data_IF_635734894001
#
_entry.id   IF_635734894001
#
_cell.length_a   1.000
_cell.length_b   1.000
_cell.length_c   1.000
_cell.angle_alpha   90.00
_cell.angle_beta   90.00
_cell.angle_gamma   90.00
#
_symmetry.space_group_name_H-M   'P 1'
#
loop_
_entity.id
_entity.type
_entity.pdbx_description
1 polymer ?
#
# COMPACT_ATOMS: atom_id res chain seq x y z
N UNK A 1 -89.45 -56.26 28.30
CA UNK A 1 -89.25 -55.58 27.52
C UNK A 1 -88.97 -54.06 27.83
N UNK A 2 -87.38 -54.27 27.65
CA UNK A 2 -86.40 -53.08 27.98
C UNK A 2 -84.82 -53.08 27.64
N UNK A 3 -83.98 -53.49 26.80
CA UNK A 3 -83.20 -53.88 26.62
C UNK A 3 -82.34 -53.45 25.25
N UNK A 4 -83.55 -53.12 24.74
CA UNK A 4 -82.87 -52.49 22.85
C UNK A 4 -82.68 -51.16 22.42
N UNK A 5 -82.30 -50.06 23.73
CA UNK A 5 -82.10 -48.69 23.78
C UNK A 5 -80.70 -48.01 24.25
N UNK A 6 -79.92 -48.33 24.77
CA UNK A 6 -78.77 -48.39 25.77
C UNK A 6 -77.74 -48.83 24.69
N UNK A 7 -77.45 -50.01 23.73
CA UNK A 7 -76.65 -50.23 22.91
C UNK A 7 -76.24 -49.01 22.07
N UNK A 8 -77.75 -48.62 21.26
CA UNK A 8 -77.43 -47.54 19.96
C UNK A 8 -77.10 -46.02 20.20
N UNK A 9 -76.62 -45.73 21.72
CA UNK A 9 -76.10 -44.95 21.86
C UNK A 9 -74.37 -44.98 22.29
N UNK A 10 -74.00 -45.84 22.82
CA UNK A 10 -72.85 -46.11 23.09
C UNK A 10 -71.98 -46.42 21.41
N UNK A 11 -72.76 -46.77 20.24
CA UNK A 11 -71.83 -47.20 19.16
C UNK A 11 -72.27 -45.56 18.51
N UNK A 12 -72.27 -44.71 18.70
CA UNK A 12 -72.89 -43.65 17.98
C UNK A 12 -71.50 -42.71 18.57
N UNK A 13 -71.65 -42.58 20.19
CA UNK A 13 -70.69 -41.80 20.96
C UNK A 13 -69.27 -42.50 20.19
N UNK A 14 -69.17 -43.69 20.10
CA UNK A 14 -67.77 -44.37 19.70
C UNK A 14 -67.50 -43.69 17.97
N UNK A 15 -68.39 -43.49 16.93
CA UNK A 15 -68.32 -43.02 15.90
C UNK A 15 -67.39 -41.74 16.42
N UNK A 16 -68.53 -41.10 17.49
CA UNK A 16 -68.03 -39.51 17.24
C UNK A 16 -66.71 -39.14 17.69
N UNK A 17 -66.29 -39.95 18.71
CA UNK A 17 -64.67 -39.94 19.68
C UNK A 17 -63.58 -40.60 18.35
N UNK A 18 -64.31 -41.47 17.59
CA UNK A 18 -63.07 -41.79 16.65
C UNK A 18 -62.87 -40.47 15.34
N UNK A 19 -64.00 -40.27 15.03
CA UNK A 19 -64.14 -39.47 14.25
C UNK A 19 -63.21 -37.89 14.57
N UNK A 20 -63.38 -37.06 15.86
CA UNK A 20 -62.50 -36.43 16.62
C UNK A 20 -60.85 -36.91 16.62
N UNK A 21 -60.77 -38.27 17.08
CA UNK A 21 -59.17 -38.69 17.02
C UNK A 21 -58.15 -38.46 15.83
N UNK A 22 -59.70 -38.65 14.58
CA UNK A 22 -58.86 -38.92 13.37
C UNK A 22 -58.75 -37.60 13.04
N UNK A 23 -59.81 -36.51 13.26
CA UNK A 23 -58.89 -34.78 12.56
C UNK A 23 -57.74 -34.37 13.82
N UNK A 24 -57.94 -35.10 15.05
CA UNK A 24 -56.38 -34.58 15.53
C UNK A 24 -55.71 -34.97 15.38
N UNK A 25 -54.94 -36.37 15.20
CA UNK A 25 -54.07 -36.72 14.00
C UNK A 25 -53.43 -36.53 12.78
N UNK A 26 -55.31 -35.66 11.88
CA UNK A 26 -54.55 -35.04 10.58
C UNK A 26 -54.29 -34.06 11.15
N UNK A 27 -54.78 -33.29 11.78
CA UNK A 27 -53.91 -31.71 12.00
C UNK A 27 -52.67 -32.07 12.37
N UNK A 28 -52.39 -32.99 13.71
CA UNK A 28 -50.72 -33.03 14.21
C UNK A 28 -50.37 -33.52 12.92
N UNK A 29 -50.24 -34.09 11.96
CA UNK A 29 -49.71 -34.96 10.77
C UNK A 29 -49.72 -33.36 9.98
N UNK A 30 -50.45 -32.88 9.84
CA UNK A 30 -50.59 -31.13 8.93
C UNK A 30 -49.87 -30.56 9.77
N UNK A 31 -49.68 -29.64 10.76
CA UNK A 31 -49.13 -29.11 11.79
C UNK A 31 -47.27 -29.72 11.78
N UNK A 32 -47.12 -31.03 12.19
CA UNK A 32 -45.53 -31.41 11.79
C UNK A 32 -45.27 -31.28 9.87
N UNK A 33 -46.14 -31.41 9.05
CA UNK A 33 -45.73 -31.38 7.69
C UNK A 33 -45.59 -29.95 7.50
N UNK A 34 -46.32 -28.58 7.95
CA UNK A 34 -45.70 -27.62 8.00
C UNK A 34 -44.81 -27.23 8.93
N UNK A 35 -44.34 -27.32 10.02
CA UNK A 35 -43.14 -27.14 10.75
C UNK A 35 -42.11 -27.71 9.97
N UNK A 36 -41.77 -28.50 8.76
CA UNK A 36 -40.90 -28.72 8.02
C UNK A 36 -40.74 -28.36 6.93
N UNK A 37 -41.86 -27.88 6.48
CA UNK A 37 -42.13 -27.41 5.31
C UNK A 37 -42.09 -25.61 4.81
N UNK A 38 -42.06 -25.06 6.44
CA UNK A 38 -42.01 -23.35 6.41
C UNK A 38 -40.95 -23.14 7.39
N UNK A 39 -39.39 -23.34 7.44
CA UNK A 39 -38.39 -22.94 8.06
C UNK A 39 -38.97 -21.80 8.87
N UNK A 40 -38.93 -22.03 10.54
CA UNK A 40 -38.96 -20.32 10.86
C UNK A 40 -38.08 -20.15 12.42
N UNK A 41 -37.39 -19.43 12.13
CA UNK A 41 -36.59 -19.10 13.37
C UNK A 41 -36.76 -17.78 14.00
N UNK A 42 -36.72 -17.25 15.23
CA UNK A 42 -36.56 -16.10 15.92
C UNK A 42 -35.50 -15.52 16.58
N UNK A 43 -34.28 -16.50 16.46
CA UNK A 43 -33.06 -16.72 16.45
C UNK A 43 -32.16 -15.89 15.37
N UNK A 44 -32.70 -14.68 14.72
CA UNK A 44 -31.68 -13.99 14.11
C UNK A 44 -31.16 -12.74 14.77
N UNK A 45 -29.68 -12.56 14.03
CA UNK A 45 -29.01 -11.62 14.77
C UNK A 45 -28.44 -10.88 13.20
N UNK A 46 -28.24 -9.54 13.35
CA UNK A 46 -28.18 -9.08 12.12
C UNK A 46 -26.36 -8.79 12.63
N UNK A 47 -25.56 -9.16 12.01
CA UNK A 47 -24.06 -8.59 12.15
C UNK A 47 -23.45 -7.93 10.76
N UNK A 48 -22.21 -7.54 11.07
CA UNK A 48 -21.64 -6.25 10.21
C UNK A 48 -20.11 -6.15 10.70
N UNK A 49 -19.50 -6.32 9.72
CA UNK A 49 -18.09 -6.41 10.21
C UNK A 49 -17.85 -4.96 10.67
N UNK A 50 -16.92 -5.19 11.94
CA UNK A 50 -16.62 -3.90 13.06
C UNK A 50 -14.83 -4.42 12.80
N UNK A 51 -14.93 -2.86 12.40
CA UNK A 51 -12.80 -2.35 12.50
C UNK A 51 -12.47 -1.28 13.47
N UNK A 52 -11.61 -2.59 13.92
CA UNK A 52 -10.99 -1.21 14.93
C UNK A 52 -10.19 0.22 14.47
N UNK A 53 -10.25 0.84 14.31
CA UNK A 53 -9.69 2.20 14.16
C UNK A 53 -8.43 2.53 14.57
N UNK A 54 -7.34 1.96 13.93
CA UNK A 54 -5.89 2.41 14.78
C UNK A 54 -4.91 3.47 13.89
N UNK A 55 -4.32 4.45 14.50
CA UNK A 55 -3.19 5.12 13.84
C UNK A 55 -2.01 4.36 13.53
N UNK A 56 -2.14 4.65 11.86
CA UNK A 56 -0.60 4.54 11.38
C UNK A 56 0.62 5.14 11.87
N UNK A 57 0.45 6.29 12.21
CA UNK A 57 1.69 6.64 13.27
C UNK A 57 1.66 7.10 14.63
N UNK A 58 2.29 7.22 15.77
CA UNK A 58 1.75 7.46 16.80
C UNK A 58 2.15 9.21 17.20
N UNK A 59 1.42 9.56 17.91
CA UNK A 59 1.14 11.57 18.54
C UNK A 59 0.48 11.05 19.54
N UNK A 60 0.16 12.26 20.00
CA UNK A 60 -0.70 13.16 20.99
C UNK A 60 -2.10 13.27 20.12
N UNK A 61 -3.60 13.28 20.66
CA UNK A 61 -4.40 13.29 19.64
C UNK A 61 -4.78 14.81 19.98
N UNK A 62 -4.95 15.46 18.84
CA UNK A 62 -4.89 17.02 19.58
C UNK A 62 -6.55 17.57 19.02
N UNK A 63 -7.53 16.46 18.03
CA UNK A 63 -8.92 17.17 17.91
C UNK A 63 -9.47 15.70 17.32
N UNK A 64 -10.63 15.64 18.00
CA UNK A 64 -11.43 14.31 17.53
C UNK A 64 -12.59 15.17 16.56
N UNK A 65 -12.94 14.41 15.45
CA UNK A 65 -14.09 15.27 14.75
C UNK A 65 -15.50 14.80 15.07
N UNK A 66 -15.54 13.85 15.65
CA UNK A 66 -16.64 12.34 15.35
C UNK A 66 -16.87 11.96 16.83
N UNK A 67 -18.23 12.27 16.99
CA UNK A 67 -19.19 11.38 18.43
C UNK A 67 -19.54 9.76 18.43
N UNK A 68 -19.38 9.24 19.50
CA UNK A 68 -19.95 8.05 19.52
C UNK A 68 -21.10 7.85 18.85
N UNK A 69 -21.68 6.69 18.19
CA UNK A 69 -22.72 6.64 17.46
C UNK A 69 -23.14 7.63 16.28
N UNK A 70 -21.79 8.33 15.74
CA UNK A 70 -22.22 9.22 14.82
C UNK A 70 -21.74 8.14 13.35
N UNK A 71 -22.56 8.47 12.25
CA UNK A 71 -21.97 8.13 10.70
C UNK A 71 -21.51 8.32 10.35
N UNK A 72 -20.59 7.61 9.81
CA UNK A 72 -19.36 8.53 8.84
C UNK A 72 -19.24 8.07 7.34
N UNK A 73 -18.97 8.67 6.54
CA UNK A 73 -18.59 7.81 5.41
C UNK A 73 -17.06 7.79 5.10
N UNK A 74 -16.64 7.05 3.97
CA UNK A 74 -15.59 7.02 3.49
C UNK A 74 -14.85 8.06 3.52
N UNK A 75 -13.54 8.10 3.92
CA UNK A 75 -12.19 9.64 3.54
C UNK A 75 -13.01 10.79 4.65
N UNK A 76 -13.88 10.06 5.92
CA UNK A 76 -14.17 11.56 6.93
C UNK A 76 -13.27 11.59 7.46
N UNK A 77 -12.95 12.69 8.19
CA UNK A 77 -11.90 12.73 9.52
C UNK A 77 -12.18 12.44 10.72
N UNK A 78 -11.89 11.48 11.24
CA UNK A 78 -11.81 10.79 12.47
C UNK A 78 -11.25 11.32 13.29
N UNK A 79 -9.77 11.77 13.71
CA UNK A 79 -9.05 12.47 14.71
C UNK A 79 -8.08 12.88 14.03
N UNK A 80 -7.46 14.11 14.54
CA UNK A 80 -6.00 14.88 13.84
C UNK A 80 -4.86 14.15 15.05
N UNK A 81 -3.41 13.65 14.69
CA UNK A 81 -2.60 14.07 15.77
C UNK A 81 -1.71 15.05 15.73
N UNK A 82 -0.97 15.30 16.90
CA UNK A 82 0.20 16.14 16.57
C UNK A 82 1.17 16.36 15.41
N UNK A 83 1.15 17.42 14.67
CA UNK A 83 1.87 17.38 13.51
C UNK A 83 3.13 17.81 13.75
N UNK A 84 3.58 17.85 14.60
CA UNK A 84 5.07 19.39 15.03
C UNK A 84 5.86 18.44 14.72
N UNK A 85 6.57 17.07 14.66
CA UNK A 85 7.48 16.31 14.49
C UNK A 85 7.73 16.02 13.24
N UNK A 86 6.49 15.64 12.68
CA UNK A 86 6.23 15.53 10.96
C UNK A 86 6.41 16.31 10.17
N UNK A 87 6.32 17.57 10.50
CA UNK A 87 6.36 18.88 9.96
C UNK A 87 8.21 19.19 9.68
N UNK A 88 8.15 19.02 11.02
CA UNK A 88 9.95 18.91 11.21
C UNK A 88 10.58 17.87 10.07
N UNK A 89 10.05 16.49 10.33
CA UNK A 89 10.99 15.67 9.85
C UNK A 89 10.60 15.56 8.15
N UNK A 90 9.34 16.23 7.74
CA UNK A 90 9.37 16.84 5.94
C UNK A 90 10.24 17.98 6.20
N UNK A 91 10.51 18.63 6.67
CA UNK A 91 11.33 20.15 6.43
C UNK A 91 12.95 19.39 5.98
N UNK A 92 13.18 18.39 7.15
CA UNK A 92 14.52 17.99 6.91
C UNK A 92 14.78 17.44 5.47
N UNK A 93 13.74 16.28 5.24
CA UNK A 93 13.93 15.47 4.37
C UNK A 93 13.99 16.26 3.25
N UNK A 94 13.60 17.33 2.76
CA UNK A 94 13.68 18.37 1.85
C UNK A 94 14.26 19.10 1.50
N UNK A 95 15.36 19.41 2.55
CA UNK A 95 16.40 20.10 3.02
C UNK A 95 17.39 18.70 2.36
N UNK A 96 17.57 17.41 2.56
CA UNK A 96 17.98 16.46 2.58
C UNK A 96 18.47 16.01 1.07
N UNK A 97 16.93 16.27 0.23
CA UNK A 97 17.06 15.86 -1.00
C UNK A 97 17.64 17.23 -1.74
N UNK A 98 17.67 18.40 -1.10
CA UNK A 98 18.06 19.75 -2.10
C UNK A 98 19.72 19.41 -1.68
N UNK A 99 20.66 18.64 -0.46
CA UNK A 99 21.43 18.71 -0.87
C UNK A 99 22.20 17.41 -1.94
N UNK A 100 21.63 16.54 -1.66
CA UNK A 100 21.31 15.77 -2.61
C UNK A 100 21.64 16.12 -4.12
N UNK A 101 20.26 16.90 -4.17
CA UNK A 101 20.45 17.58 -6.02
C UNK A 101 22.13 18.37 -5.76
N UNK A 102 22.20 19.18 -4.70
CA UNK A 102 23.52 19.93 -4.68
C UNK A 102 24.91 19.40 -5.49
N UNK A 103 24.81 18.14 -4.65
CA UNK A 103 26.26 17.16 -4.44
C UNK A 103 26.26 16.40 -6.33
N UNK A 104 24.84 16.27 -6.85
CA UNK A 104 24.62 15.72 -8.03
C UNK A 104 25.37 16.45 -8.99
N UNK A 105 24.89 18.02 -8.55
CA UNK A 105 25.47 18.93 -9.79
C UNK A 105 26.82 19.39 -9.93
N UNK A 106 27.52 19.15 -8.31
CA UNK A 106 28.46 18.90 -8.12
C UNK A 106 29.52 18.13 -9.14
N UNK A 107 29.18 17.24 -9.22
CA UNK A 107 29.94 15.31 -9.57
C UNK A 107 29.59 16.27 -10.89
N UNK A 108 28.60 16.47 -11.73
CA UNK A 108 28.00 16.54 -13.04
C UNK A 108 29.40 17.73 -13.56
N UNK A 109 29.62 18.73 -12.74
CA UNK A 109 30.53 19.84 -12.74
C UNK A 109 32.20 19.21 -13.36
N UNK A 110 32.26 18.44 -11.86
CA UNK A 110 33.17 17.31 -11.89
C UNK A 110 33.90 16.71 -13.07
N UNK A 111 32.61 15.78 -13.99
CA UNK A 111 32.30 14.74 -15.15
C UNK A 111 32.74 15.84 -16.43
N UNK A 112 32.50 17.03 -16.25
CA UNK A 112 32.81 18.26 -17.58
C UNK A 112 34.19 18.80 -17.34
N UNK A 113 34.36 18.99 -16.37
CA UNK A 113 36.09 19.50 -16.13
C UNK A 113 36.75 17.98 -16.89
N UNK A 114 36.81 17.15 -16.36
CA UNK A 114 37.30 15.72 -16.92
C UNK A 114 37.37 15.55 -18.44
N UNK A 115 36.25 16.23 -18.94
CA UNK A 115 36.18 15.90 -20.63
C UNK A 115 36.64 16.94 -21.16
N UNK A 116 36.75 18.47 -20.86
CA UNK A 116 37.54 19.54 -21.17
C UNK A 116 39.38 19.23 -21.01
N UNK A 117 39.41 18.19 -20.02
CA UNK A 117 41.06 17.93 -19.54
C UNK A 117 41.44 17.06 -20.66
N UNK A 118 40.23 15.86 -21.17
CA UNK A 118 40.50 14.90 -22.22
C UNK A 118 40.72 15.51 -23.47
N UNK A 119 39.90 16.60 -24.16
CA UNK A 119 40.16 17.15 -25.29
C UNK A 119 41.35 18.45 -24.93
N UNK A 120 41.76 18.67 -23.83
CA UNK A 120 43.56 19.33 -23.93
C UNK A 120 44.36 18.23 -24.41
N UNK A 121 44.25 17.32 -24.16
CA UNK A 121 44.89 15.90 -23.74
C UNK A 121 45.25 15.82 -25.49
N UNK A 122 44.09 15.08 -26.07
CA UNK A 122 43.77 15.46 -27.40
C UNK A 122 44.50 15.80 -28.79
N UNK A 123 44.25 17.25 -27.89
CA UNK A 123 44.69 18.27 -28.59
C UNK A 123 46.23 18.31 -28.74
N UNK A 124 46.90 18.16 -27.94
CA UNK A 124 48.38 18.11 -27.72
C UNK A 124 48.98 16.23 -27.99
N UNK A 125 47.87 15.79 -28.31
CA UNK A 125 48.38 14.71 -28.75
C UNK A 125 48.44 14.57 -30.16
N UNK A 126 47.77 15.42 -30.88
CA UNK A 126 47.38 15.46 -32.85
C UNK A 126 49.17 16.40 -32.63
N UNK A 127 48.84 17.78 -31.68
CA UNK A 127 50.05 18.30 -31.98
C UNK A 127 51.47 17.47 -32.09
N UNK A 128 51.63 16.40 -31.12
CA UNK A 128 52.95 16.00 -30.94
C UNK A 128 52.87 14.56 -32.20
N UNK A 129 52.15 13.92 -33.04
CA UNK A 129 51.51 13.33 -34.00
C UNK A 129 52.29 14.30 -35.01
N UNK A 130 51.44 15.39 -35.59
CA UNK A 130 52.19 15.98 -36.62
C UNK A 130 53.34 16.41 -36.68
N UNK A 131 54.12 16.59 -35.55
CA UNK A 131 55.31 16.90 -35.06
C UNK A 131 56.55 16.04 -35.43
N UNK A 132 56.28 14.39 -34.76
CA UNK A 132 56.77 13.53 -35.65
C UNK A 132 56.13 12.90 -36.86
N UNK A 133 55.43 13.46 -37.31
CA UNK A 133 55.02 12.62 -38.85
C UNK A 133 56.18 13.48 -40.09
N UNK A 134 56.09 14.91 -39.58
CA UNK A 134 56.58 15.98 -40.27
C UNK A 134 58.40 15.79 -40.03
N UNK A 135 59.16 15.20 -38.87
CA UNK A 135 60.46 15.43 -38.84
C UNK A 135 60.80 13.75 -39.78
N UNK A 136 59.52 12.51 -39.37
CA UNK A 136 59.85 11.39 -40.07
C UNK A 136 60.15 11.66 -41.26
N UNK A 137 58.87 11.93 -42.13
CA UNK A 137 59.02 12.59 -43.12
C UNK A 137 60.20 13.42 -44.13
N UNK A 138 60.80 14.25 -43.61
CA UNK A 138 61.92 14.76 -43.55
C UNK A 138 63.02 14.24 -43.93
N UNK A 139 63.42 13.33 -42.16
CA UNK A 139 64.28 12.56 -42.01
C UNK A 139 64.59 11.51 -43.33
N UNK A 140 63.48 10.41 -43.90
CA UNK A 140 63.42 9.85 -44.64
C UNK A 140 63.81 10.29 -46.39
N UNK A 141 63.26 11.52 -46.14
CA UNK A 141 63.95 12.58 -47.75
C UNK A 141 65.12 12.72 -47.93
N UNK A 142 65.88 13.28 -46.66
CA UNK A 142 67.34 13.68 -46.45
C UNK A 142 67.62 13.49 -44.80
N UNK A 143 68.17 12.05 -44.45
CA UNK A 143 68.87 11.95 -43.21
C UNK A 143 69.72 12.72 -42.91
N UNK A 144 70.34 14.04 -43.35
CA UNK A 144 71.40 14.81 -42.84
C UNK A 144 70.45 16.18 -42.56
N UNK A 145 69.51 16.32 -42.94
CA UNK A 145 68.66 17.53 -42.47
C UNK A 145 68.34 17.42 -40.94
N UNK A 146 68.14 16.64 -40.49
CA UNK A 146 67.46 16.68 -38.92
C UNK A 146 68.39 15.45 -38.50
N UNK A 147 68.98 15.96 -37.20
CA UNK A 147 69.85 14.73 -35.80
C UNK A 147 68.95 13.79 -35.22
N UNK A 148 69.19 12.94 -35.55
CA UNK A 148 68.18 11.64 -35.31
C UNK A 148 67.71 11.66 -33.79
N UNK A 149 68.63 12.22 -33.26
CA UNK A 149 68.26 12.50 -31.03
C UNK A 149 66.95 13.32 -31.77
N UNK A 150 66.89 14.24 -32.86
CA UNK A 150 65.47 15.56 -32.71
C UNK A 150 64.43 14.49 -33.09
N UNK A 151 64.36 13.85 -33.70
CA UNK A 151 63.39 12.39 -34.56
C UNK A 151 63.10 11.50 -32.85
N UNK A 152 64.03 10.67 -32.63
CA UNK A 152 63.89 10.03 -31.00
C UNK A 152 62.82 10.97 -30.04
N UNK A 153 63.33 12.16 -29.48
CA UNK A 153 63.02 13.18 -29.07
C UNK A 153 61.44 13.06 -29.09
N UNK A 154 60.93 13.79 -30.81
CA UNK A 154 59.67 13.86 -31.50
C UNK A 154 58.63 12.42 -30.99
N UNK A 155 59.41 11.80 -31.14
CA UNK A 155 58.60 9.84 -31.21
C UNK A 155 58.36 9.72 -29.27
N UNK A 156 59.41 9.98 -28.66
CA UNK A 156 59.22 10.01 -26.79
C UNK A 156 57.91 11.30 -26.58
N UNK A 157 58.60 12.64 -27.26
CA UNK A 157 57.11 13.18 -27.08
C UNK A 157 55.61 13.16 -27.60
N UNK A 158 55.64 12.16 -28.33
CA UNK A 158 53.71 11.52 -29.21
C UNK A 158 53.79 10.29 -28.04
N UNK A 159 54.87 9.70 -27.75
CA UNK A 159 54.45 8.53 -26.73
C UNK A 159 53.82 9.31 -25.42
N UNK A 160 54.47 10.36 -24.77
CA UNK A 160 53.91 11.13 -23.72
C UNK A 160 52.60 11.33 -23.80
N UNK A 161 52.26 11.86 -25.07
CA UNK A 161 50.96 12.84 -24.90
C UNK A 161 50.24 11.77 -25.16
N UNK A 162 50.30 10.62 -26.05
CA UNK A 162 49.26 9.38 -25.89
C UNK A 162 48.96 8.69 -24.82
N UNK A 163 50.09 8.67 -23.99
CA UNK A 163 49.65 8.37 -22.54
C UNK A 163 49.33 9.52 -21.69
N UNK A 164 49.37 10.63 -21.71
CA UNK A 164 48.49 11.57 -21.39
C UNK A 164 46.93 11.32 -21.45
N UNK A 165 46.72 11.06 -22.74
CA UNK A 165 44.92 10.61 -23.36
C UNK A 165 44.55 9.79 -22.20
N UNK A 166 45.34 9.05 -22.02
CA UNK A 166 45.09 7.60 -21.89
C UNK A 166 44.63 7.85 -20.08
N UNK A 167 45.42 8.78 -19.51
CA UNK A 167 45.64 8.92 -18.48
C UNK A 167 44.25 9.66 -17.74
N UNK A 168 43.74 11.48 -19.08
CA UNK A 168 42.75 11.62 -18.84
C UNK A 168 40.95 11.08 -19.31
N UNK A 169 41.50 9.49 -20.10
CA UNK A 169 40.22 9.39 -20.16
C UNK A 169 39.27 8.12 -18.91
N UNK A 170 40.81 7.70 -18.19
CA UNK A 170 40.92 7.39 -16.62
C UNK A 170 40.11 8.21 -15.58
N UNK A 171 40.71 9.44 -15.61
CA UNK A 171 39.98 10.63 -15.23
C UNK A 171 38.43 10.96 -15.35
N UNK A 172 38.06 11.15 -16.34
CA UNK A 172 36.40 10.75 -16.48
C UNK A 172 35.74 9.75 -15.91
N UNK A 173 36.34 8.57 -15.99
CA UNK A 173 35.65 7.54 -15.33
C UNK A 173 35.75 7.67 -14.20
N UNK A 174 36.93 7.83 -13.25
CA UNK A 174 36.63 8.01 -12.15
C UNK A 174 35.77 9.51 -11.51
N UNK A 175 35.83 10.15 -12.13
CA UNK A 175 35.19 11.46 -12.42
C UNK A 175 33.55 10.95 -12.32
N UNK A 176 32.86 10.00 -12.84
CA UNK A 176 31.62 9.40 -13.07
C UNK A 176 31.09 8.24 -11.83
N UNK A 177 32.39 7.94 -11.66
CA UNK A 177 32.35 6.61 -10.40
C UNK A 177 32.11 7.68 -9.37
N UNK A 178 32.63 8.71 -8.98
CA UNK A 178 32.81 9.54 -7.47
C UNK A 178 31.10 10.29 -7.74
N UNK A 179 30.50 10.18 -8.89
CA UNK A 179 29.48 11.18 -9.22
C UNK A 179 28.29 9.99 -8.44
N UNK A 180 28.64 8.59 -8.85
CA UNK A 180 27.40 7.92 -8.28
C UNK A 180 26.91 7.26 -10.17
N UNK A 181 27.41 7.15 -11.30
CA UNK A 181 27.41 6.77 -11.83
C UNK A 181 27.05 7.59 -13.06
N UNK A 182 26.95 7.30 -14.30
CA UNK A 182 26.47 8.61 -15.61
C UNK A 182 25.17 8.93 -16.04
N UNK A 183 23.89 7.88 -15.37
CA UNK A 183 22.67 8.02 -15.15
C UNK A 183 22.10 8.55 -13.72
N UNK A 184 21.69 10.01 -13.91
CA UNK A 184 21.19 10.70 -12.32
C UNK A 184 19.96 9.95 -11.80
N UNK A 185 19.28 9.55 -12.73
CA UNK A 185 17.91 8.51 -12.68
C UNK A 185 18.12 7.59 -11.39
N UNK A 186 19.95 7.12 -12.18
CA UNK A 186 19.80 5.68 -11.17
C UNK A 186 20.68 6.13 -10.10
N UNK A 187 21.28 6.93 -9.39
CA UNK A 187 21.69 7.63 -8.62
C UNK A 187 21.45 7.31 -7.22
N UNK A 188 21.88 6.46 -6.62
CA UNK A 188 21.25 6.03 -5.17
C UNK A 188 21.02 6.86 -4.07
N UNK A 189 21.52 7.84 -4.12
CA UNK A 189 22.18 8.76 -3.31
C UNK A 189 20.72 9.67 -3.44
N UNK A 190 20.39 10.23 -4.33
CA UNK A 190 19.22 10.89 -4.91
C UNK A 190 17.78 10.76 -4.69
N UNK A 191 18.02 9.09 -5.02
CA UNK A 191 16.92 7.79 -4.69
C UNK A 191 16.81 7.53 -3.44
N UNK A 192 17.45 7.45 -2.54
CA UNK A 192 17.54 7.07 -1.00
C UNK A 192 17.27 8.61 -0.43
N UNK A 193 17.06 9.72 -0.93
CA UNK A 193 16.87 11.20 -0.16
C UNK A 193 15.63 11.36 -0.96
N UNK A 194 14.91 10.98 -2.09
CA UNK A 194 13.72 11.13 -2.81
C UNK A 194 12.50 10.04 -1.66
N UNK A 195 13.49 8.86 -1.25
CA UNK A 195 12.41 8.07 -0.67
C UNK A 195 12.11 8.08 1.22
N UNK A 196 13.36 9.15 1.60
CA UNK A 196 12.96 9.83 2.60
C UNK A 196 12.01 10.65 2.77
N UNK A 197 12.61 11.61 1.82
CA UNK A 197 10.88 12.93 1.25
C UNK A 197 9.54 11.97 1.18
N UNK A 198 9.22 11.09 0.25
CA UNK A 198 7.93 10.39 0.69
C UNK A 198 7.73 10.22 2.04
N UNK A 199 8.34 9.17 2.25
CA UNK A 199 8.19 8.50 3.96
C UNK A 199 7.58 9.63 4.38
N UNK A 200 8.33 10.91 4.84
CA UNK A 200 7.69 12.18 5.87
C UNK A 200 6.88 12.72 5.21
N UNK A 201 6.36 12.45 4.00
CA UNK A 201 5.28 13.16 3.77
C UNK A 201 3.74 12.42 3.88
N UNK A 202 4.02 11.03 3.74
CA UNK A 202 3.18 9.86 4.09
C UNK A 202 3.24 9.91 5.78
N UNK A 203 3.74 10.07 6.50
CA UNK A 203 3.74 10.19 7.79
C UNK A 203 3.37 11.10 8.26
N UNK A 204 3.40 12.58 7.62
CA UNK A 204 2.55 13.46 7.91
C UNK A 204 0.74 13.25 7.85
N UNK A 205 0.77 12.79 6.58
CA UNK A 205 -0.70 12.73 6.20
C UNK A 205 -1.20 11.00 6.74
N UNK A 206 -0.63 10.59 7.46
CA UNK A 206 -1.05 9.67 7.98
C UNK A 206 -1.45 9.89 9.87
N UNK A 207 -0.93 11.54 10.09
CA UNK A 207 -1.66 12.53 10.99
C UNK A 207 -2.90 12.70 11.12
N UNK A 208 -3.87 12.83 10.21
CA UNK A 208 -5.04 12.52 9.38
C UNK A 208 -5.43 11.33 9.29
N UNK A 209 -6.26 10.59 10.56
CA UNK A 209 -6.97 9.35 10.78
C UNK A 209 -7.80 9.80 9.99
N UNK A 210 -8.81 8.73 8.81
CA UNK A 210 -9.75 8.73 7.93
C UNK A 210 -10.56 7.63 8.17
N UNK A 211 -11.27 7.34 7.88
CA UNK A 211 -12.74 6.44 7.82
C UNK A 211 -12.32 5.49 6.76
N UNK A 212 -11.92 4.42 6.48
CA UNK A 212 -11.87 3.76 5.38
C UNK A 212 -12.89 2.98 4.99
N UNK A 213 -14.28 3.07 5.58
CA UNK A 213 -15.45 2.59 4.80
C UNK A 213 -16.46 3.52 5.61
N UNK A 214 -17.94 3.36 4.96
CA UNK A 214 -18.61 3.56 5.62
C UNK A 214 -19.37 3.11 7.10
N UNK A 215 -19.68 3.63 7.58
CA UNK A 215 -20.58 3.34 8.88
C UNK A 215 -20.86 3.85 9.73
N UNK A 216 -20.70 3.23 11.31
CA UNK A 216 -21.22 4.02 12.23
C UNK A 216 -20.07 4.11 13.31
N UNK A 217 -19.38 4.46 14.22
CA UNK A 217 -18.47 4.76 15.20
C UNK A 217 -18.75 4.41 16.48
N UNK A 218 -18.45 3.45 16.65
CA UNK A 218 -18.86 3.03 18.34
C UNK A 218 -17.68 2.41 19.48
N UNK A 219 -18.15 2.81 20.25
CA UNK A 219 -16.33 2.43 21.58
C UNK A 219 -15.26 3.45 21.39
N UNK A 220 -16.01 4.86 21.46
CA UNK A 220 -15.14 5.68 21.31
C UNK A 220 -14.25 5.93 22.45
N UNK A 221 -12.70 5.98 22.32
CA UNK A 221 -12.20 6.05 23.51
C UNK A 221 -11.09 7.20 23.30
N UNK A 222 -10.89 7.65 21.86
CA UNK A 222 -10.34 8.66 21.56
C UNK A 222 -10.73 9.84 22.46
N UNK A 223 -9.79 10.81 22.87
CA UNK A 223 -9.78 11.91 24.01
C UNK A 223 -8.73 13.21 23.27
N UNK A 224 -8.75 14.12 23.34
CA UNK A 224 -7.83 15.27 22.88
C UNK A 224 -6.93 15.46 24.16
N UNK A 225 -5.53 15.05 23.86
CA UNK A 225 -4.57 14.79 24.88
C UNK A 225 -4.18 13.88 25.31
N UNK A 226 -4.72 12.44 24.72
CA UNK A 226 -4.47 11.17 24.60
C UNK A 226 -3.71 10.49 23.64
N UNK A 227 -1.93 10.00 24.25
CA UNK A 227 -1.30 9.43 23.49
C UNK A 227 -2.24 8.39 22.41
N UNK A 228 -1.75 8.24 21.26
CA UNK A 228 -2.50 7.26 20.50
C UNK A 228 -1.07 6.37 19.40
N UNK A 229 -1.09 5.03 20.16
CA UNK A 229 -0.23 4.25 19.41
C UNK A 229 0.28 3.75 18.32
N UNK A 230 0.71 3.06 17.55
CA UNK A 230 0.57 2.51 16.27
C UNK A 230 -0.01 0.88 16.19
N UNK A 231 -1.40 0.80 15.68
CA UNK A 231 -1.56 -0.27 15.55
C UNK A 231 -2.46 -0.67 17.09
N UNK A 232 -2.90 0.39 17.38
CA UNK A 232 -3.70 0.45 18.97
C UNK A 232 -5.22 1.47 18.61
N UNK A 233 -6.12 0.19 19.02
CA UNK A 233 -7.20 0.84 17.96
C UNK A 233 -8.36 2.08 19.63
N UNK A 234 -8.34 3.07 18.79
CA UNK A 234 -8.86 4.24 20.17
C UNK A 234 -10.45 4.19 19.56
N UNK A 235 -10.56 4.20 18.36
CA UNK A 235 -12.21 3.54 18.29
C UNK A 235 -12.72 2.30 17.71
N UNK A 236 -13.96 2.52 17.17
CA UNK A 236 -14.40 1.03 16.02
C UNK A 236 -15.16 1.68 15.28
N UNK A 237 -15.25 0.89 14.59
CA UNK A 237 -16.04 1.56 13.30
C UNK A 237 -16.62 -0.01 12.82
N UNK A 238 -18.24 0.14 13.05
CA UNK A 238 -19.11 -1.08 12.43
C UNK A 238 -19.93 -0.69 11.11
N UNK A 239 -19.09 -1.02 9.74
CA UNK A 239 -19.44 -0.97 8.54
C UNK A 239 -21.27 -1.14 8.37
N UNK A 240 -21.74 -0.42 7.29
CA UNK A 240 -23.01 -0.45 7.56
C UNK A 240 -23.71 -0.64 6.16
N UNK A 241 -22.21 -0.92 4.82
CA UNK A 241 -22.34 -1.73 3.65
C UNK A 241 -22.65 -2.87 3.40
N UNK A 242 -21.52 -3.96 4.29
CA UNK A 242 -21.89 -4.94 3.79
C UNK A 242 -22.65 -5.74 5.59
N UNK A 243 -23.94 -5.82 5.81
CA UNK A 243 -24.36 -6.38 6.71
C UNK A 243 -24.84 -7.51 6.60
N UNK A 244 -24.67 -8.70 7.19
CA UNK A 244 -25.25 -9.90 6.82
C UNK A 244 -26.58 -10.04 8.12
N UNK A 245 -27.27 -11.29 8.13
CA UNK A 245 -28.36 -12.12 9.25
C UNK A 245 -27.61 -13.61 9.33
N UNK A 246 -27.16 -13.51 10.48
CA UNK A 246 -27.01 -15.17 11.36
C UNK A 246 -28.43 -15.68 11.73
N UNK A 247 -28.70 -16.38 11.44
CA UNK A 247 -29.95 -16.75 11.66
C UNK A 247 -29.98 -18.37 12.16
N UNK A 248 -30.06 -18.71 13.39
CA UNK A 248 -29.91 -20.28 14.15
C UNK A 248 -31.23 -20.94 13.78
N UNK A 249 -31.24 -22.04 12.64
CA UNK A 249 -32.44 -22.63 12.54
C UNK A 249 -32.38 -23.96 13.07
N UNK A 250 -33.20 -24.68 13.96
CA UNK A 250 -33.20 -26.05 14.30
C UNK A 250 -32.96 -26.66 13.46
N UNK A 251 -32.02 -28.51 13.48
CA UNK A 251 -31.72 -29.10 13.11
C UNK A 251 -33.09 -29.84 12.14
N UNK A 252 -33.81 -30.19 12.84
CA UNK A 252 -35.26 -30.55 12.08
C UNK A 252 -35.52 -29.44 10.60
N UNK A 253 -35.16 -28.37 10.68
CA UNK A 253 -35.61 -27.40 9.71
C UNK A 253 -34.35 -27.16 8.70
N UNK A 254 -33.28 -28.04 9.21
CA UNK A 254 -31.77 -27.84 7.98
C UNK A 254 -32.65 -28.49 6.16
N UNK A 255 -33.56 -29.86 6.46
CA UNK A 255 -33.79 -30.55 5.48
C UNK A 255 -33.95 -29.59 4.29
N UNK A 256 -34.98 -28.18 4.47
CA UNK A 256 -35.71 -27.62 3.61
C UNK A 256 -35.33 -25.99 3.12
N UNK A 257 -33.97 -26.01 4.11
CA UNK A 257 -33.15 -24.90 3.25
C UNK A 257 -31.56 -25.21 2.47
N UNK A 258 -31.99 -24.23 1.72
CA UNK A 258 -30.84 -24.58 0.32
C UNK A 258 -30.54 -23.38 -0.17
N UNK A 259 -29.06 -23.40 -0.93
CA UNK A 259 -28.13 -22.34 -0.70
C UNK A 259 -29.11 -21.49 -2.20
N UNK A 260 -29.71 -20.37 -1.68
CA UNK A 260 -30.18 -19.65 -2.89
C UNK A 260 -32.03 -19.65 -2.22
N UNK A 261 -32.19 -19.93 -0.98
CA UNK A 261 -33.70 -20.07 -0.98
C UNK A 261 -33.94 -18.91 -0.07
N UNK A 262 -35.23 -17.85 -0.77
CA UNK A 262 -35.55 -16.70 -0.52
C UNK A 262 -35.67 -16.70 1.04
N UNK A 263 -35.29 -15.72 1.87
CA UNK A 263 -35.59 -15.29 3.01
C UNK A 263 -36.71 -13.96 3.21
N UNK A 264 -37.63 -14.04 4.17
CA UNK A 264 -38.31 -13.24 4.57
C UNK A 264 -37.71 -12.77 6.36
N UNK A 265 -37.48 -11.40 6.21
CA UNK A 265 -37.01 -10.65 7.68
C UNK A 265 -37.89 -10.14 8.36
N UNK A 266 -38.12 -9.91 9.35
CA UNK A 266 -39.35 -9.47 10.02
C UNK A 266 -38.80 -9.18 11.22
N UNK A 267 -38.41 -7.65 11.48
CA UNK A 267 -37.67 -6.89 12.19
C UNK A 267 -38.47 -6.24 13.23
N UNK A 268 -38.52 -6.75 14.74
CA UNK A 268 -39.25 -6.10 15.52
C UNK A 268 -38.30 -4.90 16.28
N UNK A 269 -38.92 -3.48 16.05
CA UNK A 269 -39.19 -2.23 16.07
C UNK A 269 -39.38 -2.01 17.97
#
# INVERSE_FOLDING_TARGET
>A
MSDTSEEAGTKTINKGAGLVVICLVVLLAWYISADRQTPYTSQARVEGFVVGIAPKVAGLITQVHVANNQRVEVTDLLFTLDQSDYLIALQRAQSDLEKARQQLAAGDAGVEAARAGLEAALANEMKSAKDFERLSRLYEQDSGTISERRLEMSEASLIAATAQVVAARANIQQAIDAKGGDDDSSNAYLKSAQSALTKAQLDLDNTYVRAGKSGVITDLRAEVGQFAGVGKPVMTLVATDDLWVNAAFTENNLSALTEGTEVELLFDT
#
